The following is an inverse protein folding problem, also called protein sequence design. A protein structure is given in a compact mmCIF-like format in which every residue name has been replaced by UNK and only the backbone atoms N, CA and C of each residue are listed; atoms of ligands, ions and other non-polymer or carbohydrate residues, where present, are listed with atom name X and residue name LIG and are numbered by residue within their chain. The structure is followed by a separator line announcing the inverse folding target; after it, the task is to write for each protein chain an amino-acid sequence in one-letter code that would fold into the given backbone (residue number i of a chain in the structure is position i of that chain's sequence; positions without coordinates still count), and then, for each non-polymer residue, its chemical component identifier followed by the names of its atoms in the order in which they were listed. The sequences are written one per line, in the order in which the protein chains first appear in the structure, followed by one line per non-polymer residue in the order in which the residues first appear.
data_IF_647095844725
#
_entry.id   IF_647095844725
#
_cell.length_a   1.000
_cell.length_b   1.000
_cell.length_c   1.000
_cell.angle_alpha   90.00
_cell.angle_beta   90.00
_cell.angle_gamma   90.00
#
_symmetry.space_group_name_H-M   'P 1'
#
loop_
_entity.id
_entity.type
_entity.pdbx_description
1 polymer ?
#
# COMPACT_ATOMS: atom_id res chain seq x y z
N UNK A 1 -26.30 1.15 -16.46
CA UNK A 1 -26.14 0.08 -17.51
C UNK A 1 -27.21 -0.82 -17.38
N UNK A 2 -27.27 -0.84 -18.85
CA UNK A 2 -28.71 -1.44 -19.26
C UNK A 2 -28.71 -2.78 -18.89
N UNK A 3 -29.93 -3.66 -18.52
CA UNK A 3 -29.98 -5.15 -18.16
C UNK A 3 -29.79 -6.27 -18.84
N UNK A 4 -29.62 -5.93 -20.12
CA UNK A 4 -28.87 -7.23 -21.45
C UNK A 4 -27.74 -6.22 -21.18
N UNK A 5 -26.70 -5.47 -20.85
CA UNK A 5 -25.64 -4.66 -21.38
C UNK A 5 -24.59 -5.73 -20.36
N UNK A 6 -25.72 -5.67 -18.66
CA UNK A 6 -25.05 -6.16 -17.78
C UNK A 6 -24.31 -7.50 -18.06
N UNK A 7 -25.76 -8.29 -18.28
CA UNK A 7 -25.94 -9.46 -18.71
C UNK A 7 -24.67 -10.20 -19.67
N UNK A 8 -24.23 -8.75 -20.74
CA UNK A 8 -23.29 -9.86 -21.72
C UNK A 8 -22.07 -9.55 -20.79
N UNK A 9 -21.90 -8.01 -20.42
CA UNK A 9 -20.41 -7.79 -19.93
C UNK A 9 -20.07 -9.17 -18.80
N UNK A 10 -20.98 -9.43 -18.02
CA UNK A 10 -20.64 -10.51 -17.06
C UNK A 10 -20.84 -11.78 -17.31
N UNK A 11 -21.44 -12.22 -18.26
CA UNK A 11 -21.59 -13.40 -19.35
C UNK A 11 -22.65 -14.25 -18.36
N UNK A 12 -23.22 -13.31 -18.05
CA UNK A 12 -24.36 -14.05 -17.55
C UNK A 12 -25.96 -14.74 -18.01
N UNK A 13 -26.75 -15.82 -17.75
CA UNK A 13 -28.15 -15.76 -17.78
C UNK A 13 -28.53 -15.20 -17.47
N UNK A 14 -29.59 -13.97 -18.30
CA UNK A 14 -30.93 -13.66 -16.90
C UNK A 14 -32.12 -15.01 -17.03
N UNK A 15 -32.08 -15.20 -15.60
CA UNK A 15 -33.24 -16.15 -15.01
C UNK A 15 -34.72 -15.64 -15.24
N UNK A 16 -34.91 -14.34 -15.11
CA UNK A 16 -36.64 -13.77 -14.88
C UNK A 16 -36.74 -13.10 -16.63
N UNK A 17 -37.55 -12.50 -16.20
CA UNK A 17 -38.52 -11.31 -17.55
C UNK A 17 -38.72 -10.03 -16.21
N UNK A 18 -37.84 -9.16 -15.92
CA UNK A 18 -37.89 -8.08 -14.91
C UNK A 18 -38.36 -6.88 -15.71
N UNK A 19 -39.05 -6.19 -15.13
CA UNK A 19 -39.77 -4.92 -15.48
C UNK A 19 -39.11 -3.63 -15.30
N UNK A 20 -37.40 -3.53 -15.38
CA UNK A 20 -36.27 -3.00 -15.02
C UNK A 20 -36.12 -3.03 -16.49
N UNK A 21 -35.25 -1.85 -16.70
CA UNK A 21 -34.36 -1.46 -17.74
C UNK A 21 -33.20 -1.60 -17.57
N UNK A 22 -32.92 -0.71 -16.82
CA UNK A 22 -31.47 -0.45 -16.24
C UNK A 22 -31.22 -0.58 -15.20
N UNK A 23 -29.90 -0.94 -14.31
CA UNK A 23 -29.17 -0.34 -13.20
C UNK A 23 -28.36 1.26 -12.75
N UNK A 24 -28.30 1.49 -11.96
CA UNK A 24 -27.99 2.81 -11.30
C UNK A 24 -26.60 3.16 -11.09
N UNK A 25 -25.68 1.49 -10.55
CA UNK A 25 -24.52 1.29 -10.27
C UNK A 25 -24.70 -0.30 -9.84
N UNK A 26 -23.23 -0.26 -9.38
CA UNK A 26 -22.99 -1.84 -8.43
C UNK A 26 -22.87 -1.78 -7.29
N UNK A 27 -23.22 -2.56 -6.39
CA UNK A 27 -22.62 -3.19 -5.21
C UNK A 27 -22.36 -4.31 -5.03
N UNK A 28 -21.03 -4.28 -3.76
CA UNK A 28 -20.43 -5.54 -3.98
C UNK A 28 -20.07 -5.85 -2.42
N UNK A 29 -21.22 -4.96 -1.60
CA UNK A 29 -21.19 -5.40 -0.49
C UNK A 29 -22.61 -4.86 -0.30
N UNK A 30 -23.25 -5.76 1.08
CA UNK A 30 -25.15 -5.06 1.47
C UNK A 30 -25.00 -3.75 2.14
N UNK A 31 -23.85 -2.75 2.39
CA UNK A 31 -23.60 -1.33 3.06
C UNK A 31 -23.43 -0.49 2.10
N UNK A 32 -23.50 -0.86 0.74
CA UNK A 32 -23.50 -0.51 -0.71
C UNK A 32 -24.51 -0.32 -1.39
N UNK A 33 -25.53 -1.24 -1.14
CA UNK A 33 -26.76 -1.35 -1.54
C UNK A 33 -27.63 -0.11 -1.97
N UNK A 34 -27.89 0.86 -2.90
CA UNK A 34 -28.58 2.10 -3.00
C UNK A 34 -29.88 1.04 -4.16
N UNK A 35 -31.10 1.89 -4.12
CA UNK A 35 -32.04 1.46 -4.71
C UNK A 35 -31.71 1.67 -6.41
N UNK A 36 -31.90 0.79 -7.12
CA UNK A 36 -31.43 0.70 -8.02
C UNK A 36 -30.38 0.46 -8.74
N UNK A 37 -29.36 -0.23 -8.14
CA UNK A 37 -28.12 -1.00 -8.21
C UNK A 37 -28.57 -2.26 -8.90
N UNK A 38 -27.28 -3.28 -8.88
CA UNK A 38 -27.18 -4.25 -9.53
C UNK A 38 -26.35 -4.71 -8.21
N UNK A 39 -26.96 -6.07 -7.61
CA UNK A 39 -25.75 -6.29 -6.34
C UNK A 39 -24.90 -7.62 -6.75
N UNK A 40 -24.05 -7.63 -6.37
CA UNK A 40 -23.24 -9.00 -6.49
C UNK A 40 -23.15 -9.60 -5.28
N UNK A 41 -23.95 -10.67 -5.60
CA UNK A 41 -24.03 -11.63 -3.88
C UNK A 41 -22.69 -12.67 -3.83
N UNK A 42 -21.91 -12.13 -3.47
CA UNK A 42 -21.00 -13.13 -2.92
C UNK A 42 -21.29 -13.85 -1.49
N UNK A 43 -22.40 -14.45 -0.96
CA UNK A 43 -23.01 -14.81 0.15
C UNK A 43 -24.59 -14.60 -0.45
N UNK A 44 -24.89 -15.86 -0.79
CA UNK A 44 -26.04 -16.00 -0.71
C UNK A 44 -27.41 -15.40 0.57
N UNK A 45 -26.73 -15.44 1.58
CA UNK A 45 -27.43 -14.68 2.49
C UNK A 45 -27.51 -13.66 2.53
N UNK A 46 -27.25 -12.82 1.98
CA UNK A 46 -27.50 -11.17 1.74
C UNK A 46 -27.74 -11.15 0.77
N UNK A 47 -28.86 -11.73 -0.51
CA UNK A 47 -29.79 -11.06 -1.11
C UNK A 47 -31.08 -11.37 -0.48
N UNK A 48 -31.65 -11.82 0.54
CA UNK A 48 -32.72 -11.38 0.71
C UNK A 48 -32.88 -9.60 1.37
N UNK A 49 -31.55 -9.35 1.52
CA UNK A 49 -31.43 -8.16 2.19
C UNK A 49 -31.11 -6.72 1.40
N UNK A 50 -30.54 -7.54 0.23
CA UNK A 50 -30.37 -6.29 -0.97
C UNK A 50 -31.65 -5.86 -1.27
N UNK A 51 -32.07 -7.06 -1.76
CA UNK A 51 -33.24 -7.31 -2.48
C UNK A 51 -34.55 -5.92 -1.27
N UNK A 52 -34.44 -5.90 0.06
CA UNK A 52 -35.17 -5.22 0.74
C UNK A 52 -34.55 -3.50 0.79
N UNK A 53 -33.34 -3.24 0.82
CA UNK A 53 -32.50 -2.60 0.12
C UNK A 53 -33.10 -1.71 -1.29
N UNK A 54 -33.78 -2.42 -2.02
CA UNK A 54 -33.55 -1.70 -3.10
C UNK A 54 -32.88 -2.14 -4.72
N UNK A 55 -32.10 -3.49 -4.52
CA UNK A 55 -31.46 -4.02 -5.28
C UNK A 55 -32.18 -4.56 -6.58
N UNK A 56 -31.99 -3.68 -7.64
CA UNK A 56 -32.93 -3.55 -8.87
C UNK A 56 -32.20 -5.37 -9.92
N UNK A 57 -31.47 -5.64 -9.50
CA UNK A 57 -30.84 -6.86 -9.80
C UNK A 57 -30.11 -7.79 -8.81
N UNK A 58 -29.88 -8.79 -9.10
CA UNK A 58 -29.02 -9.73 -8.33
C UNK A 58 -28.12 -10.57 -8.75
N UNK A 59 -26.88 -10.79 -8.95
CA UNK A 59 -26.34 -11.55 -9.68
C UNK A 59 -25.78 -12.64 -8.75
N UNK A 60 -25.75 -13.89 -9.06
CA UNK A 60 -25.47 -15.16 -8.34
C UNK A 60 -25.45 -16.47 -8.97
N UNK A 61 -23.90 -17.10 -8.23
CA UNK A 61 -23.57 -18.30 -9.29
C UNK A 61 -24.04 -19.36 -8.17
N UNK A 62 -24.52 -19.37 -7.22
CA UNK A 62 -25.11 -20.74 -6.93
C UNK A 62 -27.06 -21.00 -6.54
N UNK A 63 -27.54 -21.89 -6.17
CA UNK A 63 -29.05 -22.10 -6.00
C UNK A 63 -29.48 -20.54 -4.96
N UNK A 64 -30.00 -20.28 -5.72
CA UNK A 64 -31.53 -19.15 -5.12
C UNK A 64 -32.61 -18.76 -5.34
N UNK A 65 -33.66 -18.75 -4.00
CA UNK A 65 -34.91 -18.73 -4.39
C UNK A 65 -35.32 -17.18 -4.84
N UNK A 66 -35.71 -16.93 -6.01
CA UNK A 66 -36.52 -15.71 -6.22
C UNK A 66 -38.02 -15.23 -5.91
N UNK A 67 -37.48 -14.72 -5.22
CA UNK A 67 -39.08 -14.29 -4.13
C UNK A 67 -39.10 -13.05 -5.37
N UNK A 68 -38.70 -12.05 -6.05
CA UNK A 68 -39.25 -11.41 -6.49
C UNK A 68 -39.10 -10.95 -7.99
N UNK A 69 -40.34 -11.30 -9.16
CA UNK A 69 -39.95 -11.29 -10.22
C UNK A 69 -39.74 -10.09 -10.80
N UNK A 70 -40.45 -8.96 -10.34
CA UNK A 70 -39.79 -7.88 -10.94
C UNK A 70 -38.51 -7.00 -11.17
N UNK A 71 -37.37 -7.56 -10.52
CA UNK A 71 -36.21 -7.33 -10.50
C UNK A 71 -35.36 -8.40 -11.62
N UNK A 72 -34.40 -8.04 -11.94
CA UNK A 72 -33.34 -8.80 -12.64
C UNK A 72 -32.39 -10.04 -12.05
N UNK A 73 -32.88 -11.32 -12.26
CA UNK A 73 -32.15 -12.29 -11.59
C UNK A 73 -31.22 -12.84 -12.74
N UNK A 74 -29.44 -12.75 -12.20
CA UNK A 74 -28.38 -12.87 -13.31
C UNK A 74 -27.78 -13.95 -12.66
N UNK A 75 -27.76 -15.57 -13.18
CA UNK A 75 -26.74 -16.46 -12.81
C UNK A 75 -25.60 -16.33 -13.69
N UNK A 76 -24.75 -16.39 -13.29
CA UNK A 76 -23.30 -16.38 -13.39
C UNK A 76 -22.61 -17.74 -13.25
N UNK A 77 -21.19 -18.40 -13.57
CA UNK A 77 -20.52 -19.68 -13.13
C UNK A 77 -19.84 -18.94 -12.35
N UNK A 78 -19.28 -17.84 -12.06
CA UNK A 78 -18.44 -17.19 -11.17
C UNK A 78 -18.60 -15.96 -10.50
N UNK A 79 -18.83 -15.85 -9.62
CA UNK A 79 -18.69 -14.74 -9.12
C UNK A 79 -17.48 -13.36 -8.74
N UNK A 80 -16.36 -14.00 -8.86
CA UNK A 80 -15.53 -14.07 -9.02
C UNK A 80 -15.00 -13.25 -10.47
N UNK A 81 -15.27 -14.24 -11.87
CA UNK A 81 -15.11 -13.76 -13.12
C UNK A 81 -15.84 -12.34 -13.52
N UNK A 82 -17.11 -12.68 -12.80
CA UNK A 82 -18.30 -11.38 -12.91
C UNK A 82 -17.93 -10.60 -12.20
N UNK A 83 -17.30 -10.06 -11.59
CA UNK A 83 -16.50 -8.95 -11.04
C UNK A 83 -15.15 -8.39 -11.91
N UNK A 84 -14.19 -9.34 -12.02
CA UNK A 84 -13.38 -9.18 -13.03
C UNK A 84 -13.69 -8.08 -14.70
N UNK A 85 -14.51 -9.03 -14.76
CA UNK A 85 -15.82 -7.92 -16.12
C UNK A 85 -16.36 -7.03 -15.81
N UNK A 86 -16.69 -7.10 -14.56
CA UNK A 86 -17.82 -5.83 -14.60
C UNK A 86 -16.38 -4.25 -14.37
N UNK A 87 -15.07 -4.96 -13.27
CA UNK A 87 -14.04 -3.86 -13.19
C UNK A 87 -13.50 -3.83 -14.65
N UNK A 88 -12.91 -4.64 -15.38
CA UNK A 88 -12.84 -4.31 -16.71
C UNK A 88 -13.65 -3.16 -17.58
N UNK A 89 -15.11 -3.74 -18.00
CA UNK A 89 -15.92 -2.91 -18.69
C UNK A 89 -16.04 -1.43 -17.91
N UNK A 90 -15.53 -1.03 -16.41
CA UNK A 90 -15.37 -0.01 -15.95
C UNK A 90 -14.55 0.99 -16.45
N UNK A 91 -13.21 0.38 -16.09
CA UNK A 91 -12.14 0.80 -16.78
C UNK A 91 -12.18 1.16 -18.11
N UNK A 92 -12.47 0.56 -18.92
CA UNK A 92 -12.58 0.61 -20.34
C UNK A 92 -13.68 2.00 -20.78
N UNK A 93 -14.81 1.89 -20.34
CA UNK A 93 -15.86 2.72 -20.69
C UNK A 93 -15.68 4.07 -20.10
N UNK A 94 -15.13 4.12 -18.54
CA UNK A 94 -14.57 5.58 -17.99
C UNK A 94 -13.53 6.41 -18.69
N UNK A 95 -13.10 5.24 -19.89
CA UNK A 95 -11.34 5.63 -20.34
C UNK A 95 -10.76 6.26 -19.19
N UNK A 96 -10.41 5.58 -18.01
CA UNK A 96 -9.53 5.51 -16.72
C UNK A 96 -8.20 4.81 -17.12
N UNK A 97 -7.39 5.79 -16.93
CA UNK A 97 -5.93 5.88 -17.45
C UNK A 97 -5.27 4.99 -15.85
N UNK A 98 -4.31 4.03 -16.14
CA UNK A 98 -3.94 3.18 -14.82
C UNK A 98 -2.34 3.50 -14.97
N UNK A 99 -1.79 3.83 -13.72
CA UNK A 99 -0.36 4.01 -13.31
C UNK A 99 -0.09 3.22 -12.87
N UNK A 100 1.33 2.52 -12.98
CA UNK A 100 1.62 1.36 -12.10
C UNK A 100 3.10 2.01 -11.27
N UNK A 101 3.37 1.75 -10.10
CA UNK A 101 4.39 2.34 -9.33
C UNK A 101 5.17 1.16 -8.21
N UNK A 102 6.08 0.75 -8.13
CA UNK A 102 6.44 0.33 -6.99
C UNK A 102 5.88 0.75 -5.84
N UNK A 103 6.15 0.00 -4.29
CA UNK A 103 5.68 0.00 -3.35
C UNK A 103 6.03 1.32 -3.00
N UNK A 104 7.32 1.89 -2.95
CA UNK A 104 8.00 3.09 -2.49
C UNK A 104 7.46 4.27 -3.50
N UNK A 105 7.65 4.30 -4.71
CA UNK A 105 7.03 5.21 -6.00
C UNK A 105 5.48 5.69 -5.61
N UNK A 106 4.33 4.34 -5.26
CA UNK A 106 2.98 4.75 -4.65
C UNK A 106 3.25 5.59 -3.62
N UNK A 107 3.62 5.43 -2.38
CA UNK A 107 3.72 6.01 -1.14
C UNK A 107 4.41 7.42 -1.43
N UNK A 108 5.51 7.91 -2.05
CA UNK A 108 6.13 8.94 -2.09
C UNK A 108 4.67 9.53 -3.41
N UNK A 109 4.17 8.83 -4.84
CA UNK A 109 3.03 10.00 -5.19
C UNK A 109 1.46 9.75 -4.42
N UNK A 110 1.00 9.23 -3.74
CA UNK A 110 0.04 9.18 -2.75
C UNK A 110 0.04 10.55 -1.75
N UNK A 111 1.39 11.14 -1.05
CA UNK A 111 1.24 11.96 -0.36
C UNK A 111 1.85 13.34 -0.73
N UNK A 112 2.43 13.12 -2.49
CA UNK A 112 2.47 14.92 -3.21
C UNK A 112 1.44 14.74 -3.98
N UNK A 113 0.45 13.81 -4.14
CA UNK A 113 -0.65 14.67 -5.51
C UNK A 113 -1.16 15.13 -4.71
N UNK A 114 -2.06 16.22 -5.57
CA UNK A 114 -3.19 17.37 -5.15
C UNK A 114 -3.64 17.35 -6.22
N UNK A 115 -3.92 16.57 -7.07
CA UNK A 115 -5.01 16.47 -8.21
C UNK A 115 -6.24 14.86 -7.33
N UNK A 116 -7.16 15.24 -7.35
CA UNK A 116 -8.53 14.91 -7.33
C UNK A 116 -8.71 13.86 -8.26
N UNK A 117 -8.53 13.87 -9.76
CA UNK A 117 -8.51 13.06 -10.63
C UNK A 117 -7.58 11.92 -10.60
N UNK A 118 -6.98 12.20 -9.81
CA UNK A 118 -6.02 10.73 -9.22
C UNK A 118 -6.11 9.65 -8.41
N UNK A 119 -6.69 8.70 -8.52
CA UNK A 119 -7.33 7.91 -7.24
C UNK A 119 -6.22 6.70 -6.51
N UNK A 120 -5.74 6.54 -5.87
CA UNK A 120 -5.03 5.65 -4.93
C UNK A 120 -5.50 4.09 -4.59
N UNK A 121 -5.77 2.72 -5.36
CA UNK A 121 -6.07 1.78 -5.00
C UNK A 121 -4.90 1.21 -4.45
N UNK A 122 -5.24 0.09 -3.69
CA UNK A 122 -4.04 -0.46 -3.03
C UNK A 122 -4.67 -1.69 -2.43
N UNK A 123 -5.80 -1.88 -2.91
CA UNK A 123 -7.01 -3.35 -2.03
C UNK A 123 -7.02 -4.36 -3.09
N UNK A 124 -7.68 -5.82 -2.70
CA UNK A 124 -8.47 -6.33 -3.72
C UNK A 124 -9.51 -6.13 -4.68
N UNK A 125 -9.52 -6.61 -5.76
CA UNK A 125 -9.97 -6.85 -7.26
C UNK A 125 -11.48 -6.29 -6.84
N UNK A 126 -12.20 -7.06 -5.91
CA UNK A 126 -13.70 -6.98 -5.28
C UNK A 126 -14.08 -5.48 -4.96
N UNK A 127 -12.99 -4.84 -4.35
CA UNK A 127 -13.34 -3.65 -3.67
C UNK A 127 -12.89 -2.27 -4.66
N UNK A 128 -12.42 -2.37 -6.10
CA UNK A 128 -12.30 -1.66 -6.90
C UNK A 128 -13.79 -0.89 -7.49
N UNK A 129 -14.51 -1.96 -7.79
CA UNK A 129 -16.02 -1.01 -8.08
C UNK A 129 -16.50 -0.10 -6.93
N UNK A 130 -16.10 -0.75 -5.42
CA UNK A 130 -16.86 0.43 -4.36
C UNK A 130 -15.98 1.74 -4.63
N UNK A 131 -14.75 1.69 -4.29
CA UNK A 131 -12.95 2.58 -4.95
C UNK A 131 -13.86 3.17 -6.04
N UNK A 132 -14.11 3.07 -7.31
CA UNK A 132 -14.67 3.55 -8.39
C UNK A 132 -15.94 4.46 -7.96
N UNK A 133 -17.08 3.71 -7.10
CA UNK A 133 -18.23 4.65 -7.24
C UNK A 133 -18.14 5.59 -5.86
N UNK A 134 -17.43 5.29 -4.71
CA UNK A 134 -17.27 6.06 -3.69
C UNK A 134 -16.13 7.42 -4.64
N UNK A 135 -15.61 7.18 -5.58
CA UNK A 135 -14.32 8.46 -5.97
C UNK A 135 -15.15 8.12 -7.91
N UNK A 136 -16.67 9.22 -7.88
CA UNK A 136 -16.74 9.17 -9.67
C UNK A 136 -16.19 10.09 -10.25
N UNK A 137 -15.16 10.90 -9.88
CA UNK A 137 -14.06 12.11 -10.22
C UNK A 137 -12.92 11.55 -11.29
N UNK A 138 -12.30 10.35 -10.69
CA UNK A 138 -11.04 10.04 -10.69
C UNK A 138 -11.45 9.09 -12.24
N UNK A 139 -9.78 9.93 -13.05
CA UNK A 139 -9.99 9.46 -13.90
C UNK A 139 -8.56 8.72 -14.59
N UNK A 140 -8.10 8.88 -13.81
CA UNK A 140 -6.40 8.20 -13.50
C UNK A 140 -6.73 7.43 -12.00
N UNK A 141 -6.06 5.93 -11.88
CA UNK A 141 -5.55 4.90 -11.05
C UNK A 141 -4.45 4.74 -10.82
N UNK A 142 -3.63 4.90 -9.45
CA UNK A 142 -2.40 4.31 -9.40
C UNK A 142 -2.75 3.04 -8.50
N UNK A 143 -2.05 1.83 -9.27
CA UNK A 143 -1.62 0.77 -8.32
C UNK A 143 -0.12 0.25 -8.45
N UNK A 144 -0.33 -0.56 -7.12
CA UNK A 144 0.95 -1.19 -6.50
C UNK A 144 0.96 -2.51 -6.59
N UNK A 145 -0.13 -3.02 -7.32
CA UNK A 145 -0.21 -4.71 -6.91
C UNK A 145 -0.18 -5.29 -8.39
N UNK A 146 0.88 -5.79 -9.13
CA UNK A 146 0.91 -6.82 -9.68
C UNK A 146 -0.67 -7.79 -10.43
N UNK A 147 -0.83 -8.26 -9.16
CA UNK A 147 -2.53 -8.86 -9.90
C UNK A 147 -3.56 -8.00 -10.38
N UNK A 148 -3.42 -6.78 -10.34
CA UNK A 148 -4.21 -5.54 -10.98
C UNK A 148 -3.92 -5.44 -12.41
N UNK A 149 -2.71 -5.47 -12.47
CA UNK A 149 -2.17 -5.44 -13.95
C UNK A 149 -3.10 -6.36 -15.06
N UNK A 150 -3.21 -7.57 -14.89
CA UNK A 150 -4.47 -8.32 -15.71
C UNK A 150 -5.36 -7.96 -15.91
N UNK A 151 -5.92 -6.95 -14.88
CA UNK A 151 -7.17 -6.38 -15.55
C UNK A 151 -6.80 -5.70 -16.34
N UNK A 152 -6.02 -4.73 -17.13
CA UNK A 152 -6.13 -4.02 -18.19
C UNK A 152 -5.49 -4.30 -19.32
N UNK A 153 -5.83 -3.84 -20.10
CA UNK A 153 -4.53 -3.88 -21.59
C UNK A 153 -3.49 -3.21 -21.88
N UNK A 154 -3.90 -1.88 -21.24
CA UNK A 154 -2.52 -1.05 -21.20
C UNK A 154 -2.15 0.05 -20.00
N UNK A 155 -1.13 -0.07 -19.57
CA UNK A 155 -1.03 0.68 -18.43
C UNK A 155 0.32 1.58 -18.65
N UNK A 156 0.83 2.87 -17.40
CA UNK A 156 1.66 3.78 -17.95
C UNK A 156 2.78 2.89 -16.77
N UNK A 157 3.69 2.43 -16.64
CA UNK A 157 4.59 2.06 -15.25
C UNK A 157 5.61 3.78 -15.29
N UNK A 158 6.31 3.91 -14.07
CA UNK A 158 7.07 4.55 -13.75
C UNK A 158 8.32 4.19 -13.88
N UNK A 159 8.70 5.12 -14.58
CA UNK A 159 10.44 4.92 -14.92
C UNK A 159 11.74 5.81 -14.61
N UNK A 160 12.39 5.53 -14.18
CA UNK A 160 13.70 6.70 -13.71
C UNK A 160 14.14 7.15 -14.74
N UNK A 161 14.43 8.23 -14.57
CA UNK A 161 14.68 9.21 -15.67
C UNK A 161 16.12 9.23 -15.94
N UNK A 162 17.11 9.57 -16.72
CA UNK A 162 18.36 9.47 -17.11
C UNK A 162 19.47 10.53 -16.08
N UNK A 163 18.10 11.63 -15.88
CA UNK A 163 19.09 12.97 -15.09
C UNK A 163 17.34 13.11 -14.57
N UNK A 164 17.89 13.03 -12.90
CA UNK A 164 17.24 13.53 -12.16
C UNK A 164 15.79 14.93 -12.44
N UNK A 165 15.07 15.20 -11.81
CA UNK A 165 14.03 16.27 -12.42
C UNK A 165 14.16 17.90 -11.37
N UNK A 166 15.49 17.08 -10.26
CA UNK A 166 15.78 18.36 -9.11
C UNK A 166 17.14 17.91 -8.68
N UNK A 167 17.74 19.25 -8.33
CA UNK A 167 19.47 19.28 -7.95
C UNK A 167 18.96 18.59 -6.36
N UNK A 168 19.94 17.86 -5.79
CA UNK A 168 20.18 17.72 -5.03
C UNK A 168 21.28 18.89 -4.03
N UNK A 169 20.88 19.09 -2.97
CA UNK A 169 21.46 20.33 -2.26
C UNK A 169 22.22 19.48 -1.38
N UNK A 170 21.69 18.79 -0.24
CA UNK A 170 21.88 18.06 1.30
C UNK A 170 21.69 16.52 0.93
N UNK A 171 21.99 15.60 1.39
CA UNK A 171 21.93 14.38 1.93
C UNK A 171 21.99 13.90 3.00
N UNK A 172 21.66 13.05 3.46
CA UNK A 172 21.68 12.36 4.81
C UNK A 172 21.11 11.05 4.19
N UNK A 173 21.36 9.77 5.31
CA UNK A 173 20.64 8.70 5.01
C UNK A 173 19.59 8.51 5.33
N UNK A 174 18.46 9.54 5.91
CA UNK A 174 17.17 9.68 6.26
C UNK A 174 16.24 11.09 5.82
N UNK A 175 17.20 11.91 5.15
CA UNK A 175 16.67 13.22 4.39
C UNK A 175 17.36 13.46 3.74
N UNK A 176 16.62 14.59 2.75
CA UNK A 176 17.27 15.32 1.39
C UNK A 176 16.88 16.47 1.20
N UNK A 177 17.59 17.31 0.78
CA UNK A 177 17.49 18.63 1.16
C UNK A 177 17.65 19.13 -0.77
N UNK A 178 16.54 19.47 -1.90
CA UNK A 178 16.53 19.20 -2.94
C UNK A 178 15.94 20.62 -3.44
N UNK A 179 16.38 21.21 -4.87
CA UNK A 179 15.92 22.28 -5.49
C UNK A 179 14.62 21.71 -6.58
N UNK A 180 13.58 22.08 -6.71
CA UNK A 180 12.67 21.24 -7.52
C UNK A 180 12.41 22.94 -8.37
N UNK A 181 12.53 23.26 -9.32
CA UNK A 181 12.34 24.68 -10.23
C UNK A 181 12.71 25.83 -9.47
N UNK A 182 11.74 26.81 -8.79
CA UNK A 182 12.58 27.57 -8.23
C UNK A 182 12.65 27.33 -6.73
N UNK A 183 11.73 26.59 -6.08
CA UNK A 183 11.47 26.32 -4.57
C UNK A 183 12.45 25.39 -4.24
N UNK A 184 13.22 25.34 -2.55
CA UNK A 184 13.67 24.23 -1.71
C UNK A 184 12.89 23.60 -0.94
N UNK A 185 13.19 22.36 -1.01
CA UNK A 185 12.58 21.13 -0.33
C UNK A 185 13.26 20.77 0.73
N UNK A 186 12.72 20.34 2.40
CA UNK A 186 13.22 19.20 2.84
C UNK A 186 12.72 18.32 3.03
N UNK A 187 12.87 16.99 2.60
CA UNK A 187 11.91 15.74 3.02
C UNK A 187 12.50 14.73 3.35
N UNK A 188 11.76 14.23 4.83
CA UNK A 188 12.13 12.95 5.73
C UNK A 188 12.19 11.82 4.40
N UNK A 189 13.05 11.90 3.67
CA UNK A 189 13.04 10.56 2.87
C UNK A 189 14.41 10.14 2.81
N UNK A 190 14.84 8.91 3.14
CA UNK A 190 16.19 8.20 2.74
C UNK A 190 16.62 8.03 1.32
N UNK A 191 17.61 8.83 1.31
CA UNK A 191 18.56 9.11 -0.33
C UNK A 191 18.72 8.00 -0.98
N UNK A 192 18.37 6.53 -0.40
CA UNK A 192 18.72 5.31 -1.19
C UNK A 192 17.70 5.97 -2.23
N UNK A 193 16.25 6.30 -1.86
CA UNK A 193 14.90 6.42 -2.78
C UNK A 193 14.47 7.64 -3.35
N UNK A 194 15.83 8.32 -3.31
CA UNK A 194 15.79 9.46 -4.52
C UNK A 194 15.41 8.73 -6.21
N UNK A 195 15.72 7.84 -6.70
CA UNK A 195 15.62 7.51 -8.07
C UNK A 195 13.68 7.05 -8.00
N UNK A 196 13.28 6.57 -6.84
CA UNK A 196 11.75 6.61 -7.20
C UNK A 196 11.16 7.94 -6.66
N UNK A 197 11.57 8.85 -6.04
CA UNK A 197 11.17 10.30 -6.12
C UNK A 197 11.57 11.00 -7.63
N UNK A 198 12.36 10.65 -7.89
CA UNK A 198 12.62 11.19 -9.30
C UNK A 198 11.50 10.77 -10.49
N UNK A 199 11.32 9.14 -10.71
CA UNK A 199 10.23 8.93 -11.50
C UNK A 199 8.82 9.25 -11.18
N UNK A 200 8.48 9.71 -10.02
CA UNK A 200 7.45 10.08 -9.58
C UNK A 200 7.38 11.25 -10.57
N UNK A 201 7.97 12.18 -9.88
CA UNK A 201 7.92 13.44 -10.14
C UNK A 201 8.01 13.35 -11.86
N UNK A 202 8.87 12.99 -12.51
CA UNK A 202 8.69 12.61 -14.22
C UNK A 202 7.33 12.34 -14.57
N UNK A 203 7.20 11.16 -14.03
CA UNK A 203 5.51 10.64 -14.39
C UNK A 203 4.54 11.81 -14.56
N UNK A 204 3.90 12.46 -12.60
CA UNK A 204 3.32 13.86 -12.76
C UNK A 204 3.49 14.56 -13.91
N UNK A 205 4.89 14.85 -14.38
CA UNK A 205 5.26 16.02 -14.91
C UNK A 205 4.50 16.01 -16.45
N UNK A 206 5.32 14.65 -16.73
CA UNK A 206 4.69 14.19 -17.99
C UNK A 206 2.66 13.98 -18.30
N UNK A 207 2.43 13.70 -17.30
CA UNK A 207 0.97 13.29 -17.57
C UNK A 207 0.34 14.75 -16.73
N UNK A 208 0.95 15.91 -16.54
CA UNK A 208 0.34 17.34 -16.60
C UNK A 208 -0.40 16.44 -14.73
N UNK A 209 -0.04 16.01 -14.04
CA UNK A 209 -0.62 15.61 -12.82
C UNK A 209 0.00 16.59 -11.54
N UNK A 210 -1.08 17.23 -10.82
CA UNK A 210 -0.30 18.04 -10.30
C UNK A 210 -0.13 17.69 -8.80
N UNK A 211 1.07 18.22 -8.29
CA UNK A 211 1.79 17.70 -7.10
C UNK A 211 2.63 18.98 -6.48
N UNK A 212 2.38 18.69 -5.00
CA UNK A 212 2.90 19.52 -4.24
C UNK A 212 4.11 18.69 -3.32
N UNK A 213 5.69 18.93 -3.51
CA UNK A 213 5.92 18.22 -2.43
C UNK A 213 6.24 18.77 -1.31
N UNK A 214 5.52 19.52 -0.59
CA UNK A 214 5.62 20.05 0.98
C UNK A 214 4.70 19.23 1.51
N UNK A 215 3.75 18.18 0.90
CA UNK A 215 2.85 17.82 1.45
C UNK A 215 4.02 16.31 1.88
N UNK A 216 5.17 15.90 1.43
CA UNK A 216 5.69 14.82 1.80
C UNK A 216 6.40 14.72 3.30
N UNK A 217 5.87 14.08 3.76
CA UNK A 217 5.71 13.65 5.31
C UNK A 217 6.86 12.64 5.64
N UNK A 218 6.73 11.49 5.74
CA UNK A 218 7.68 10.37 5.50
C UNK A 218 6.86 9.09 4.81
N UNK A 219 8.00 8.14 4.36
CA UNK A 219 7.51 6.70 4.27
C UNK A 219 8.04 5.54 5.46
N UNK A 220 7.02 4.60 5.09
CA UNK A 220 7.45 3.49 6.03
C UNK A 220 8.76 2.52 5.75
N UNK A 221 9.26 3.10 5.00
CA UNK A 221 9.99 2.33 4.62
C UNK A 221 11.69 2.08 5.19
N UNK A 222 12.81 1.59 5.65
CA UNK A 222 13.64 2.53 6.05
C UNK A 222 13.57 3.48 7.08
N UNK A 223 12.69 3.18 7.97
CA UNK A 223 12.19 4.22 9.11
C UNK A 223 12.82 4.42 9.92
N UNK A 224 13.83 6.01 10.53
CA UNK A 224 14.77 5.45 11.60
C UNK A 224 14.37 5.60 12.71
N UNK A 225 14.40 4.75 13.50
CA UNK A 225 13.79 5.45 15.01
C UNK A 225 15.11 5.23 15.84
N UNK A 226 15.01 6.88 16.37
CA UNK A 226 16.27 7.04 17.50
C UNK A 226 16.03 6.82 18.89
N UNK A 227 16.75 6.21 19.12
CA UNK A 227 16.65 5.80 20.85
C UNK A 227 17.78 6.39 21.50
N UNK A 228 17.74 6.38 22.73
CA UNK A 228 19.06 6.40 23.75
C UNK A 228 19.49 5.28 24.44
N UNK A 229 20.19 5.24 25.40
CA UNK A 229 20.87 4.68 26.19
C UNK A 229 20.33 3.63 26.75
N UNK A 230 19.28 3.87 26.71
CA UNK A 230 18.31 2.68 27.30
C UNK A 230 17.14 1.93 26.53
N UNK A 231 17.91 2.31 25.24
CA UNK A 231 16.76 1.42 24.16
C UNK A 231 15.36 2.46 24.28
N UNK A 232 15.48 3.48 24.52
CA UNK A 232 14.07 4.20 24.35
C UNK A 232 13.69 5.15 23.24
N UNK A 233 12.70 5.01 22.84
CA UNK A 233 12.25 6.03 21.49
C UNK A 233 12.74 7.81 22.02
N UNK A 234 13.53 8.48 21.29
CA UNK A 234 13.57 9.76 21.45
C UNK A 234 12.62 10.75 20.28
N UNK A 235 13.10 12.07 20.05
CA UNK A 235 12.70 12.85 19.01
C UNK A 235 13.91 12.72 17.85
N UNK A 236 13.79 12.71 16.46
CA UNK A 236 14.37 12.30 15.23
C UNK A 236 15.49 13.15 15.67
N UNK A 237 16.55 12.65 15.28
CA UNK A 237 17.89 13.51 15.40
C UNK A 237 18.42 13.67 16.73
N UNK A 238 17.80 13.28 17.52
CA UNK A 238 18.29 13.76 19.30
C UNK A 238 19.21 12.97 19.70
N UNK A 239 19.93 11.67 18.35
CA UNK A 239 21.03 10.88 19.04
C UNK A 239 21.57 10.06 17.92
N UNK A 240 22.19 10.02 18.01
CA UNK A 240 23.42 9.17 17.26
C UNK A 240 23.07 7.45 17.10
N UNK A 241 22.07 7.11 17.91
CA UNK A 241 21.93 5.63 17.79
C UNK A 241 20.23 5.44 16.64
N UNK A 242 20.40 5.04 15.95
CA UNK A 242 19.16 4.26 14.99
C UNK A 242 19.23 2.88 14.96
N UNK A 243 17.66 2.84 15.16
CA UNK A 243 17.47 1.45 14.68
C UNK A 243 16.12 1.48 13.59
N UNK A 244 16.49 0.52 12.51
CA UNK A 244 15.56 -0.02 11.70
C UNK A 244 15.43 -1.15 11.67
N UNK A 245 14.12 -1.63 11.21
CA UNK A 245 12.99 -3.16 10.98
C UNK A 245 13.28 -3.15 9.35
N UNK A 246 13.32 -4.57 9.22
CA UNK A 246 12.80 -4.99 7.78
C UNK A 246 12.20 -6.29 8.26
N UNK A 247 11.93 -6.96 7.74
CA UNK A 247 11.00 -8.15 6.80
C UNK A 247 11.66 -8.89 6.25
N UNK A 248 11.05 -8.02 4.64
CA UNK A 248 11.66 -8.99 3.53
C UNK A 248 13.61 -8.75 3.44
N UNK A 249 14.08 -9.71 3.01
CA UNK A 249 15.32 -10.36 3.46
C UNK A 249 16.20 -9.12 2.21
N UNK A 250 15.73 -9.00 0.98
CA UNK A 250 15.86 -8.30 -0.31
C UNK A 250 16.23 -7.14 0.41
N UNK A 251 14.79 -6.66 0.55
CA UNK A 251 15.11 -4.79 1.42
C UNK A 251 16.01 -4.79 2.35
N UNK A 252 16.38 -5.78 3.45
CA UNK A 252 17.12 -5.94 4.71
C UNK A 252 18.56 -5.78 4.40
N UNK A 253 19.05 -6.54 2.96
CA UNK A 253 20.17 -6.55 2.48
C UNK A 253 20.19 -5.34 1.64
N UNK A 254 19.59 -4.98 0.80
CA UNK A 254 19.46 -2.80 0.32
C UNK A 254 19.79 -2.71 1.25
N UNK A 255 19.45 -2.55 2.82
CA UNK A 255 19.47 -1.25 3.64
C UNK A 255 20.89 -1.17 4.65
N UNK A 256 21.14 -2.52 4.88
CA UNK A 256 22.31 -3.09 5.34
C UNK A 256 23.58 -2.76 4.20
N UNK A 257 23.07 -3.04 2.94
CA UNK A 257 24.11 -2.53 2.00
C UNK A 257 24.67 -0.69 1.87
N UNK A 258 23.27 -0.21 1.96
CA UNK A 258 23.50 0.89 1.71
C UNK A 258 24.10 1.98 3.06
N UNK A 259 23.53 1.71 4.57
CA UNK A 259 24.42 1.95 5.78
C UNK A 259 25.72 1.70 5.46
N UNK A 260 26.31 0.57 5.29
CA UNK A 260 27.60 0.28 5.36
C UNK A 260 28.23 0.85 4.52
N UNK A 261 27.67 1.31 3.45
CA UNK A 261 28.50 2.33 2.50
C UNK A 261 28.46 3.82 2.30
N UNK A 262 27.36 4.44 2.97
CA UNK A 262 27.32 5.70 3.27
C UNK A 262 27.45 6.12 4.77
N UNK A 263 27.02 5.22 5.75
CA UNK A 263 27.68 5.80 6.76
C UNK A 263 28.94 5.33 7.70
N UNK A 264 30.09 5.36 7.01
CA UNK A 264 31.26 4.35 7.42
C UNK A 264 31.78 5.49 8.61
N UNK A 265 31.06 6.68 9.21
CA UNK A 265 31.63 7.11 10.35
C UNK A 265 31.13 6.33 11.67
N UNK A 266 30.43 5.95 11.32
CA UNK A 266 29.09 5.10 12.42
C UNK A 266 29.30 3.45 12.56
N UNK A 267 29.13 3.03 13.52
CA UNK A 267 29.57 1.20 13.80
C UNK A 267 27.66 0.74 13.29
N UNK A 268 27.86 -0.30 12.40
CA UNK A 268 26.36 -0.57 12.13
C UNK A 268 26.70 -2.11 12.82
N UNK A 269 25.42 -2.44 13.25
CA UNK A 269 25.31 -3.89 13.79
C UNK A 269 24.26 -3.92 13.06
N UNK A 270 24.00 -5.62 12.88
CA UNK A 270 22.72 -6.61 12.23
C UNK A 270 22.60 -7.36 13.29
N UNK A 271 21.33 -7.24 13.55
CA UNK A 271 20.20 -7.91 14.36
C UNK A 271 19.75 -9.07 13.96
N UNK A 272 19.63 -10.26 13.81
CA UNK A 272 19.22 -11.50 12.99
C UNK A 272 18.46 -12.49 13.79
N UNK A 273 17.44 -12.77 13.71
CA UNK A 273 16.70 -13.98 14.35
C UNK A 273 17.73 -15.32 14.09
N UNK A 274 17.12 -16.19 14.97
CA UNK A 274 18.14 -17.40 15.14
C UNK A 274 17.91 -18.64 13.93
N UNK A 275 18.53 -19.23 13.43
CA UNK A 275 18.53 -19.61 11.78
C UNK A 275 19.09 -18.47 10.76
N UNK A 276 19.49 -17.67 10.54
CA UNK A 276 19.89 -16.49 9.95
C UNK A 276 21.58 -16.39 9.69
N UNK A 277 22.13 -17.26 10.89
CA UNK A 277 23.47 -17.46 11.11
C UNK A 277 24.21 -17.04 9.70
N UNK A 278 25.34 -16.70 9.95
CA UNK A 278 26.73 -16.22 8.88
C UNK A 278 25.90 -15.56 7.73
N UNK A 279 24.56 -15.45 7.59
CA UNK A 279 23.63 -15.14 6.06
C UNK A 279 24.39 -13.42 5.69
N UNK A 280 25.11 -13.15 6.93
CA UNK A 280 25.17 -11.39 6.55
C UNK A 280 26.64 -11.17 6.73
N UNK A 281 27.50 -12.08 7.45
CA UNK A 281 28.66 -11.58 8.02
C UNK A 281 29.70 -10.88 6.90
N UNK A 282 29.31 -10.93 5.13
CA UNK A 282 30.26 -10.24 4.48
C UNK A 282 29.85 -8.97 4.99
N UNK A 283 28.98 -8.58 5.37
CA UNK A 283 28.28 -7.05 5.67
C UNK A 283 28.68 -6.34 7.05
N UNK A 284 28.19 -6.73 7.73
CA UNK A 284 28.40 -6.14 8.96
C UNK A 284 28.63 -7.16 9.81
N UNK A 285 29.21 -6.45 11.22
CA UNK A 285 28.58 -7.41 12.94
C UNK A 285 27.53 -7.42 12.84
N UNK A 286 27.21 -8.72 13.43
CA UNK A 286 26.03 -9.93 13.78
C UNK A 286 26.03 -10.20 14.82
N UNK A 287 24.60 -9.69 15.32
CA UNK A 287 24.06 -11.17 16.49
C UNK A 287 22.90 -11.23 16.52
N UNK A 288 22.78 -12.69 16.89
CA UNK A 288 21.33 -13.44 16.90
C UNK A 288 20.20 -13.18 18.14
N UNK A 289 19.38 -12.73 18.19
CA UNK A 289 18.42 -12.75 18.73
C UNK A 289 17.13 -13.83 18.52
N UNK A 290 16.84 -14.72 19.62
CA UNK A 290 15.47 -15.50 19.79
C UNK A 290 14.17 -15.06 20.38
N UNK A 291 13.93 -13.97 20.90
CA UNK A 291 13.13 -13.61 21.33
C UNK A 291 13.15 -11.69 21.67
N UNK A 292 11.78 -10.96 22.04
CA UNK A 292 11.99 -9.59 22.20
C UNK A 292 12.50 -8.88 23.05
N UNK A 293 12.66 -10.07 24.11
CA UNK A 293 13.68 -9.80 25.28
C UNK A 293 15.26 -9.88 25.16
N UNK A 294 15.84 -10.50 24.41
CA UNK A 294 16.51 -10.83 23.45
C UNK A 294 17.27 -9.43 23.14
N UNK A 295 16.67 -9.42 22.17
CA UNK A 295 16.66 -8.00 21.15
C UNK A 295 16.70 -6.57 21.75
N UNK A 296 16.14 -6.47 23.11
CA UNK A 296 16.23 -5.55 24.03
C UNK A 296 17.31 -5.27 25.19
N UNK A 297 17.83 -6.75 25.22
CA UNK A 297 19.42 -6.86 25.66
C UNK A 297 20.28 -5.97 24.83
N UNK A 298 19.83 -6.63 23.31
CA UNK A 298 20.73 -6.27 22.37
C UNK A 298 20.87 -4.96 22.06
N UNK A 299 19.79 -4.41 22.37
CA UNK A 299 19.74 -2.61 21.52
C UNK A 299 20.29 -1.77 23.00
N UNK A 300 20.74 -2.65 24.25
CA UNK A 300 21.13 -1.79 25.24
C UNK A 300 22.18 -1.74 25.25
N UNK A 301 22.91 -3.13 25.65
CA UNK A 301 23.93 -3.62 25.69
C UNK A 301 25.45 -3.37 24.55
N UNK A 302 25.06 -3.38 23.25
CA UNK A 302 26.24 -3.38 21.97
C UNK A 302 26.27 -1.83 21.94
N UNK A 303 27.58 -1.67 21.94
CA UNK A 303 28.07 -0.04 21.08
C UNK A 303 27.95 -0.14 19.60
N UNK A 304 26.83 1.02 19.32
CA UNK A 304 26.61 0.94 17.57
C UNK A 304 26.18 2.12 17.39
N UNK A 305 26.01 2.57 16.39
CA UNK A 305 25.39 4.01 16.06
C UNK A 305 23.65 3.18 14.85
N UNK A 306 24.00 2.27 14.15
CA UNK A 306 22.99 2.20 13.29
C UNK A 306 22.49 0.36 13.75
N UNK A 307 21.61 0.18 13.71
CA UNK A 307 21.06 -1.92 14.67
C UNK A 307 20.43 -1.80 13.15
N UNK A 308 19.90 -2.36 12.51
CA UNK A 308 19.21 -2.77 11.44
C UNK A 308 18.79 -4.62 12.05
N UNK A 309 17.11 -4.68 12.24
CA UNK A 309 16.59 -5.94 12.66
C UNK A 309 15.88 -6.39 11.59
N UNK A 310 15.76 -8.06 11.62
CA UNK A 310 15.52 -8.31 10.30
C UNK A 310 14.35 -9.54 11.24
N UNK A 311 13.23 -9.49 10.49
CA UNK A 311 12.52 -10.27 10.98
C UNK A 311 11.39 -9.81 11.89
N UNK A 312 11.28 -8.20 12.03
CA UNK A 312 10.41 -7.56 12.80
C UNK A 312 9.58 -6.46 11.84
N UNK A 313 8.82 -6.21 12.00
CA UNK A 313 7.88 -4.91 11.05
C UNK A 313 8.32 -3.67 12.65
N UNK A 314 8.06 -2.71 12.30
CA UNK A 314 8.45 -1.29 12.62
C UNK A 314 7.67 -1.25 13.75
N UNK A 315 6.05 -1.58 13.81
CA UNK A 315 5.08 -1.39 15.06
C UNK A 315 5.47 -2.08 16.54
N UNK A 316 6.13 -3.08 15.91
CA UNK A 316 6.63 -4.23 16.78
C UNK A 316 7.32 -4.16 17.35
N UNK A 317 8.91 -3.44 17.17
CA UNK A 317 10.05 -2.32 17.27
C UNK A 317 8.91 -1.28 18.44
N UNK A 318 8.56 -0.50 17.71
CA UNK A 318 7.74 0.90 18.35
C UNK A 318 7.72 0.33 19.81
N UNK A 319 6.31 -0.63 19.63
CA UNK A 319 6.21 -1.61 20.99
C UNK A 319 6.88 -1.85 21.92
N UNK A 320 8.56 -2.48 21.56
CA UNK A 320 9.05 -2.73 22.31
C UNK A 320 9.95 -1.39 22.94
N UNK A 321 9.96 -0.77 22.17
CA UNK A 321 11.15 0.65 22.64
C UNK A 321 10.16 1.69 23.15
N UNK A 322 9.08 1.63 23.70
CA UNK A 322 7.92 2.50 24.48
C UNK A 322 7.57 1.66 25.76
N UNK A 323 8.10 0.50 25.79
CA UNK A 323 7.03 -0.07 26.95
C UNK A 323 7.98 0.22 28.19
N UNK A 324 7.78 0.30 29.17
CA UNK A 324 8.35 0.81 30.72
C UNK A 324 8.91 -0.46 31.19
N UNK A 325 10.45 -0.38 30.91
CA UNK A 325 11.43 -1.42 31.94
C UNK A 325 11.02 -2.08 32.91
N UNK A 326 10.17 -2.67 33.27
CA UNK A 326 10.32 -3.11 35.17
C UNK A 326 11.41 -3.86 35.19
N UNK A 327 12.15 -3.48 36.22
CA UNK A 327 13.57 -3.79 36.67
C UNK A 327 12.66 -5.32 37.28
N UNK A 328 13.50 -6.33 37.49
CA UNK A 328 13.25 -7.70 38.22
C UNK A 328 12.85 -7.60 39.58
N UNK A 329 11.94 -7.49 40.13
CA UNK A 329 11.77 -6.72 41.73
C UNK A 329 12.67 -8.21 42.24
N UNK A 330 14.18 -7.80 42.81
CA UNK A 330 14.68 -8.46 43.70
C UNK A 330 13.88 -9.34 44.44
N UNK A 331 13.50 -11.07 45.08
CA UNK A 331 12.60 -11.58 46.10
C UNK A 331 13.27 -11.11 47.13
N UNK A 332 12.44 -10.18 48.01
CA UNK A 332 12.85 -10.31 49.24
C UNK A 332 12.83 -11.17 50.34
N UNK A 333 14.03 -12.12 50.42
CA UNK A 333 14.40 -12.97 50.95
C UNK A 333 13.70 -13.29 52.37
#
# INVERSE_FOLDING_TARGET
MKVNEAVEVINGELASTPSISSFNGVATQISEVKRGCLFVAKNPDEIDGAVALGAYGIVYDRYVQMVDGEIAWIKVSSIHDAMIRLVRYKLLREKIEVFFASEIEYEIARQINIDDSVGFFDKDIPEFLSFMAKNPNITRVMIKDNKLLDLVLEYIQTVVPQEYPFDVLVRTLFDVKISYKISQYNLRLPSLFLPELASVIDLFGSNKIAFDLRNFTSIPYMQPNFINIRAKLVHYGQTDRVVITEEDIEKFKKYATYIAMYAKWGKLILLLPKGYEEVFDMIAQNEIYQDRSDLDCLLRNQNYNFALVFGMDNSNLVDLLTTPYSDPVLPLF
#
